data_IF_089666346667
#
_entry.id   IF_089666346667
#
_cell.length_a   1.000
_cell.length_b   1.000
_cell.length_c   1.000
_cell.angle_alpha   90.00
_cell.angle_beta   90.00
_cell.angle_gamma   90.00
#
_symmetry.space_group_name_H-M   'P 1'
#
loop_
_entity.id
_entity.type
_entity.pdbx_description
1 polymer ?
#
# COMPACT_ATOMS: atom_id res chain seq x y z
N UNK A 1 10.79 27.40 -9.24
CA UNK A 1 11.83 26.70 -9.01
C UNK A 1 11.59 24.59 -9.43
N UNK A 2 11.89 24.03 -10.08
CA UNK A 2 11.48 22.55 -9.66
C UNK A 2 12.28 21.85 -9.11
N UNK A 3 11.16 21.39 -7.82
CA UNK A 3 12.38 20.87 -6.76
C UNK A 3 12.91 19.32 -7.47
N UNK A 4 13.87 19.00 -6.75
CA UNK A 4 14.85 17.68 -7.31
C UNK A 4 14.19 16.75 -6.36
N UNK A 5 13.61 15.58 -6.93
CA UNK A 5 13.18 14.67 -5.91
C UNK A 5 13.73 13.68 -6.74
N UNK A 6 14.09 13.07 -5.40
CA UNK A 6 14.29 11.53 -5.90
C UNK A 6 13.36 10.79 -5.98
N UNK A 7 12.88 10.47 -7.26
CA UNK A 7 11.57 9.78 -7.65
C UNK A 7 11.62 8.46 -7.35
N UNK A 8 13.12 7.66 -7.53
CA UNK A 8 13.01 6.12 -6.94
C UNK A 8 12.90 5.69 -5.82
N UNK A 9 13.29 6.74 -5.01
CA UNK A 9 13.24 6.60 -2.86
C UNK A 9 11.87 6.62 -2.90
N UNK A 10 11.00 7.75 -3.54
CA UNK A 10 9.73 7.75 -3.53
C UNK A 10 8.91 6.71 -3.55
N UNK A 11 8.91 6.40 -4.90
CA UNK A 11 7.95 4.86 -5.42
C UNK A 11 8.59 3.93 -4.62
N UNK A 12 9.73 3.89 -3.97
CA UNK A 12 9.99 2.60 -3.40
C UNK A 12 9.03 2.34 -1.93
N UNK A 13 8.62 3.83 -1.65
CA UNK A 13 8.20 3.95 -0.47
C UNK A 13 6.62 3.79 -0.25
N UNK A 14 5.71 3.53 -1.38
CA UNK A 14 4.56 3.73 -2.03
C UNK A 14 4.44 4.75 -2.51
N UNK A 15 4.80 6.28 -2.42
CA UNK A 15 4.98 7.09 -2.39
C UNK A 15 4.49 7.66 -4.19
N UNK A 16 3.68 8.54 -4.89
CA UNK A 16 3.28 8.65 -6.24
C UNK A 16 3.58 10.19 -6.05
N UNK A 17 4.23 10.68 -7.38
CA UNK A 17 4.76 11.93 -7.79
C UNK A 17 3.28 12.60 -8.36
N UNK A 18 2.85 13.54 -7.37
CA UNK A 18 1.68 14.28 -8.09
C UNK A 18 1.94 15.30 -8.52
N UNK A 19 0.58 16.37 -9.36
CA UNK A 19 1.14 17.54 -10.16
C UNK A 19 1.24 18.36 -9.11
N UNK A 20 1.37 18.80 -8.01
CA UNK A 20 2.00 19.33 -7.51
C UNK A 20 3.29 18.53 -7.20
N UNK A 21 4.54 19.88 -7.58
CA UNK A 21 5.75 18.57 -6.98
C UNK A 21 6.34 19.25 -5.64
N UNK A 22 5.21 19.95 -5.07
CA UNK A 22 5.44 20.13 -3.31
C UNK A 22 5.24 18.79 -2.45
N UNK A 23 4.11 17.85 -3.23
CA UNK A 23 3.38 17.32 -2.54
C UNK A 23 3.66 15.97 -2.89
N UNK A 24 3.17 15.04 -1.87
CA UNK A 24 3.13 13.54 -3.06
C UNK A 24 1.33 12.63 -2.34
N UNK A 25 1.45 11.73 -2.72
CA UNK A 25 0.23 10.75 -2.20
C UNK A 25 1.16 9.43 -1.66
N UNK A 26 0.31 8.66 -0.79
CA UNK A 26 0.22 7.34 -0.29
C UNK A 26 -0.53 6.30 -0.70
N UNK A 27 -0.13 5.62 -1.32
CA UNK A 27 -1.15 4.62 -1.50
C UNK A 27 -0.71 3.67 -1.35
N UNK A 28 -2.10 3.01 -0.47
CA UNK A 28 -1.83 1.58 0.36
C UNK A 28 -2.84 0.31 -0.23
N UNK A 29 -2.25 -0.53 -0.53
CA UNK A 29 -2.79 -1.50 -1.13
C UNK A 29 -3.72 -2.23 -0.12
N UNK A 30 -4.91 -3.32 -0.12
CA UNK A 30 -5.65 -3.76 0.62
C UNK A 30 -5.81 -5.07 -0.16
N UNK A 31 -5.14 -6.24 0.17
CA UNK A 31 -5.43 -7.49 -0.71
C UNK A 31 -6.78 -7.95 -0.23
N UNK A 32 -7.58 -8.28 -1.11
CA UNK A 32 -9.41 -8.94 -1.10
C UNK A 32 -9.95 -7.62 -0.78
N UNK A 33 -9.58 -6.24 -0.40
CA UNK A 33 -10.48 -5.07 -0.17
C UNK A 33 -11.15 -4.79 1.18
N UNK A 34 -10.86 -6.19 2.48
CA UNK A 34 -11.26 -5.97 3.62
C UNK A 34 -10.47 -5.41 4.56
N UNK A 35 -10.53 -4.13 5.20
CA UNK A 35 -9.62 -3.14 6.58
C UNK A 35 -10.48 -3.47 7.79
N UNK A 36 -9.97 -3.39 8.62
CA UNK A 36 -10.95 -3.15 9.74
C UNK A 36 -10.76 -1.66 10.23
N UNK A 37 -11.68 -1.50 11.03
CA UNK A 37 -11.65 -0.07 11.32
C UNK A 37 -10.76 0.59 12.12
N UNK A 38 -9.65 -0.22 12.99
CA UNK A 38 -9.05 0.16 13.85
C UNK A 38 -7.93 0.72 12.50
N UNK A 39 -7.51 0.46 11.29
CA UNK A 39 -6.71 0.54 10.45
C UNK A 39 -7.18 1.97 9.35
N UNK A 40 -8.64 1.88 9.51
CA UNK A 40 -9.07 3.19 8.80
C UNK A 40 -9.01 4.42 9.75
N UNK A 41 -8.99 4.13 10.97
CA UNK A 41 -8.57 5.20 11.84
C UNK A 41 -7.32 5.50 12.34
N UNK A 42 -6.48 4.91 11.79
CA UNK A 42 -4.82 5.35 11.57
C UNK A 42 -4.65 5.82 10.18
N UNK A 43 -5.38 5.39 8.99
CA UNK A 43 -5.48 5.97 8.20
C UNK A 43 -6.18 7.45 8.07
N UNK A 44 -7.03 7.55 8.65
CA UNK A 44 -7.66 9.03 9.07
C UNK A 44 -7.08 9.94 9.87
N UNK A 45 -6.25 9.63 10.89
CA UNK A 45 -5.42 10.51 11.27
C UNK A 45 -4.23 11.02 10.57
N UNK A 46 -3.37 10.04 9.83
CA UNK A 46 -2.69 10.81 8.85
C UNK A 46 -3.27 11.64 7.68
N UNK A 47 -4.61 11.24 7.06
CA UNK A 47 -5.12 12.29 6.75
C UNK A 47 -5.72 13.24 6.80
N UNK A 48 -5.51 13.97 7.97
CA UNK A 48 -5.68 14.92 9.14
C UNK A 48 -4.72 15.47 9.03
N UNK A 49 -3.81 14.73 10.24
CA UNK A 49 -2.52 15.15 10.56
C UNK A 49 -1.53 15.95 9.01
N UNK A 50 -1.31 15.11 7.97
CA UNK A 50 -0.50 15.51 7.41
C UNK A 50 -0.81 15.79 5.80
N UNK A 51 -2.01 15.40 5.50
CA UNK A 51 -2.53 15.22 4.57
C UNK A 51 -3.74 16.48 4.07
N UNK A 52 -4.37 16.40 2.98
CA UNK A 52 -5.52 17.58 2.80
C UNK A 52 -6.85 16.70 3.63
N UNK A 53 -7.26 15.95 4.28
CA UNK A 53 -8.23 15.49 4.90
C UNK A 53 -9.17 14.35 4.05
N UNK A 54 -8.45 14.11 2.78
CA UNK A 54 -9.57 13.12 2.23
C UNK A 54 -8.40 11.95 1.98
N UNK A 55 -9.40 10.57 1.88
CA UNK A 55 -8.78 9.68 1.72
C UNK A 55 -9.50 9.37 0.14
N UNK A 56 -8.72 9.07 -1.06
CA UNK A 56 -9.31 7.85 -2.24
C UNK A 56 -9.20 6.72 -1.72
N UNK A 57 -10.57 6.75 -2.37
CA UNK A 57 -10.88 4.98 -2.45
C UNK A 57 -10.59 4.59 -3.81
N UNK A 58 -9.37 3.82 -3.88
CA UNK A 58 -9.37 3.73 -5.72
C UNK A 58 -9.95 2.13 -5.97
N UNK A 59 -10.15 2.26 -7.58
CA UNK A 59 -10.79 0.91 -8.20
C UNK A 59 -10.07 -0.19 -7.73
N UNK A 60 -9.15 -0.65 -7.47
CA UNK A 60 -8.47 -1.60 -6.87
C UNK A 60 -9.10 -2.11 -5.47
N UNK A 61 -10.03 -1.71 -4.78
CA UNK A 61 -10.10 -1.73 -3.27
C UNK A 61 -8.97 -1.22 -2.56
N UNK A 62 -8.05 -0.45 -2.41
CA UNK A 62 -6.94 0.07 -1.61
C UNK A 62 -6.82 1.88 -1.49
N UNK A 63 -6.77 2.45 -0.85
CA UNK A 63 -7.15 3.46 -1.02
C UNK A 63 -5.69 4.49 -1.76
N UNK A 64 -5.98 6.01 -1.32
CA UNK A 64 -4.69 6.94 -1.84
C UNK A 64 -4.93 7.99 -0.32
N UNK A 65 -3.95 8.25 0.25
CA UNK A 65 -3.97 9.62 0.85
C UNK A 65 -3.08 11.03 0.10
N UNK A 66 -3.92 12.12 -0.20
CA UNK A 66 -3.38 12.72 -0.50
C UNK A 66 -2.45 14.04 0.27
N UNK A 67 -2.47 15.05 -0.73
CA UNK A 67 -1.90 16.29 -0.12
C UNK A 67 -0.27 16.13 0.34
N UNK A 68 0.33 14.71 1.02
CA UNK A 68 1.14 14.64 1.78
C UNK A 68 2.58 15.69 1.61
N UNK A 69 3.39 16.03 2.27
CA UNK A 69 4.75 16.44 1.97
C UNK A 69 5.34 15.99 2.30
N UNK A 70 6.57 15.61 1.67
CA UNK A 70 7.93 14.59 1.15
C UNK A 70 8.79 15.18 2.67
N UNK A 71 8.59 16.02 3.27
CA UNK A 71 9.50 15.98 4.63
C UNK A 71 8.84 14.96 6.10
N UNK A 72 7.50 14.94 5.85
CA UNK A 72 6.64 14.13 6.20
C UNK A 72 6.56 12.43 6.66
N UNK A 73 7.12 11.91 5.32
CA UNK A 73 7.45 10.97 4.99
C UNK A 73 8.08 9.75 6.14
N UNK A 74 8.80 10.18 6.95
CA UNK A 74 9.52 9.17 7.74
C UNK A 74 8.55 8.98 8.78
N UNK A 75 7.61 9.94 9.23
CA UNK A 75 7.03 9.96 9.97
C UNK A 75 5.50 9.16 10.09
N UNK A 76 4.85 9.92 8.54
CA UNK A 76 4.07 8.85 8.19
C UNK A 76 4.04 7.42 7.66
N UNK A 77 5.44 6.47 7.42
CA UNK A 77 6.17 5.63 7.65
C UNK A 77 5.68 4.56 8.88
N UNK A 78 6.34 5.39 10.18
CA UNK A 78 5.89 4.71 11.21
C UNK A 78 4.36 4.45 11.58
N UNK A 79 3.89 5.36 11.23
CA UNK A 79 2.60 6.35 11.58
C UNK A 79 2.00 4.59 10.85
N UNK A 80 1.53 4.37 9.86
CA UNK A 80 0.91 3.60 8.92
C UNK A 80 1.61 2.01 9.04
N UNK A 81 2.62 2.16 9.78
CA UNK A 81 3.56 0.00 9.61
C UNK A 81 2.28 -0.79 10.48
N UNK A 82 1.71 -0.37 11.56
CA UNK A 82 0.43 -0.79 12.10
C UNK A 82 -0.23 -1.42 11.04
N UNK A 83 -0.69 -1.02 10.19
CA UNK A 83 -1.79 -0.78 8.66
C UNK A 83 -1.03 -1.91 7.87
N UNK A 84 -0.09 -1.80 7.56
CA UNK A 84 0.89 -2.70 6.84
C UNK A 84 1.13 -4.17 7.05
N UNK A 85 1.22 -4.08 8.59
CA UNK A 85 1.90 -5.35 9.42
C UNK A 85 0.47 -6.11 9.22
N UNK A 86 -0.72 -5.25 9.54
CA UNK A 86 -2.06 -5.98 10.07
C UNK A 86 -2.86 -6.57 8.47
N UNK A 87 -2.75 -6.32 7.58
CA UNK A 87 -2.92 -6.10 5.52
C UNK A 87 -1.93 -7.23 5.51
N UNK A 88 -0.78 -7.97 6.04
CA UNK A 88 0.22 -8.47 5.67
C UNK A 88 0.66 -7.86 4.23
N UNK A 89 0.75 -6.75 4.04
CA UNK A 89 1.57 -6.76 3.17
C UNK A 89 3.14 -6.17 3.14
N UNK A 90 4.04 -6.86 2.45
CA UNK A 90 5.23 -6.68 2.42
C UNK A 90 5.96 -8.04 3.73
N UNK A 91 5.36 -8.81 3.94
CA UNK A 91 5.99 -9.91 4.75
C UNK A 91 7.11 -10.10 3.93
N UNK A 92 7.80 -10.31 3.10
CA UNK A 92 9.20 -10.83 2.71
C UNK A 92 10.33 -10.28 3.00
N UNK A 93 10.34 -8.48 3.14
CA UNK A 93 11.36 -7.89 2.73
C UNK A 93 11.59 -6.69 4.36
N UNK A 94 11.06 -6.88 5.40
CA UNK A 94 11.23 -5.70 6.47
C UNK A 94 11.94 -4.42 6.40
N UNK A 95 13.17 -4.64 5.86
CA UNK A 95 14.30 -3.71 5.63
C UNK A 95 14.17 -3.11 4.22
N UNK A 96 13.76 -2.83 3.26
CA UNK A 96 13.43 -2.18 2.06
C UNK A 96 12.29 -0.74 1.70
N UNK A 97 12.17 -1.06 2.69
CA UNK A 97 10.54 0.06 2.66
C UNK A 97 9.55 -0.52 2.30
N UNK A 98 8.38 0.24 1.80
CA UNK A 98 7.17 -0.18 1.63
C UNK A 98 7.45 -0.48 0.36
N UNK A 99 7.00 -1.68 -0.41
CA UNK A 99 7.13 -2.22 -1.02
C UNK A 99 5.40 -1.81 -2.71
N UNK A 100 5.74 -0.61 -2.73
CA UNK A 100 4.93 -0.20 -3.42
C UNK A 100 4.80 -0.43 -4.81
N UNK A 101 6.17 -0.43 -5.35
CA UNK A 101 5.91 -0.72 -7.07
C UNK A 101 6.03 -2.10 -7.46
N UNK A 102 5.57 -2.52 -8.51
CA UNK A 102 5.70 -3.83 -9.30
C UNK A 102 4.13 -4.47 -9.05
N UNK A 103 3.70 -5.00 -7.87
CA UNK A 103 2.73 -5.25 -7.81
C UNK A 103 1.48 -4.89 -7.91
N UNK A 104 0.21 -5.06 -8.15
CA UNK A 104 -1.02 -3.98 -8.16
C UNK A 104 -1.73 -5.03 -6.93
N UNK A 105 -2.97 -4.12 -6.51
CA UNK A 105 -3.53 -4.99 -5.80
C UNK A 105 -4.57 -6.29 -6.17
N UNK A 106 -4.53 -7.34 -5.32
CA UNK A 106 -5.47 -8.39 -5.47
C UNK A 106 -7.10 -7.63 -5.10
N UNK A 107 -7.79 -7.61 -6.25
CA UNK A 107 -9.23 -7.40 -6.02
C UNK A 107 -9.88 -8.50 -6.12
N UNK A 108 -11.22 -8.62 -4.85
CA UNK A 108 -11.37 -10.19 -4.54
C UNK A 108 -12.74 -9.45 -4.13
N UNK A 109 -14.22 -10.35 -4.12
CA UNK A 109 -15.72 -9.75 -3.84
C UNK A 109 -15.41 -10.10 -2.19
N UNK A 110 -16.76 -9.71 -1.45
CA UNK A 110 -16.65 -10.08 0.00
C UNK A 110 -16.73 -11.68 -0.12
N UNK A 111 -17.32 -12.54 -0.38
CA UNK A 111 -17.00 -14.07 -0.55
C UNK A 111 -17.98 -14.56 0.53
N UNK A 112 -17.11 -15.65 1.19
CA UNK A 112 -18.02 -16.48 2.26
C UNK A 112 -18.49 -15.77 3.63
N UNK A 113 -18.29 -14.26 3.43
CA UNK A 113 -18.48 -13.52 4.51
C UNK A 113 -19.97 -12.98 4.55
N UNK A 114 -20.27 -13.02 3.60
CA UNK A 114 -21.60 -12.17 3.60
C UNK A 114 -22.46 -12.58 2.24
N UNK A 115 -21.91 -13.23 0.84
CA UNK A 115 -21.89 -13.89 -0.77
C UNK A 115 -22.75 -15.12 0.15
N UNK A 116 -24.30 -15.38 -0.14
CA UNK A 116 -24.64 -17.36 -0.31
C UNK A 116 -23.96 -17.75 -1.04
N UNK A 117 -23.72 -17.40 -2.19
CA UNK A 117 -22.72 -18.09 -3.32
C UNK A 117 -21.67 -18.75 -3.18
N UNK A 118 -21.18 -17.96 -2.31
CA UNK A 118 -19.56 -18.10 -1.91
C UNK A 118 -19.08 -19.21 -1.73
N UNK A 119 -18.04 -20.09 -2.41
CA UNK A 119 -17.52 -21.33 -2.58
C UNK A 119 -16.56 -21.22 -1.24
N UNK A 120 -15.73 -20.35 -1.00
CA UNK A 120 -14.50 -20.14 -0.16
C UNK A 120 -14.57 -18.61 -0.21
N UNK A 121 -13.38 -18.49 1.60
CA UNK A 121 -13.08 -17.03 1.78
C UNK A 121 -12.22 -16.37 0.26
N UNK A 122 -12.63 -15.37 -0.23
CA UNK A 122 -11.81 -14.48 -1.51
C UNK A 122 -10.82 -13.48 -1.07
N UNK A 123 -11.34 -13.07 0.35
CA UNK A 123 -10.22 -12.35 1.18
C UNK A 123 -9.03 -12.77 1.89
N UNK A 124 -9.10 -14.21 2.27
CA UNK A 124 -8.09 -15.19 2.51
C UNK A 124 -7.37 -15.49 1.52
N UNK A 125 -7.94 -15.51 0.11
CA UNK A 125 -7.36 -16.38 -1.20
C UNK A 125 -6.52 -14.61 -1.61
N UNK A 126 -7.17 -14.14 -1.78
CA UNK A 126 -6.47 -12.96 -2.39
C UNK A 126 -5.25 -12.15 -1.35
N UNK A 127 -4.85 -12.25 -0.31
CA UNK A 127 -4.12 -12.48 0.77
C UNK A 127 -3.16 -13.60 0.24
N UNK A 128 -3.23 -14.68 0.00
CA UNK A 128 -2.23 -16.05 -0.26
C UNK A 128 -1.64 -15.45 -1.70
N UNK A 129 -2.61 -15.61 -2.75
CA UNK A 129 -2.09 -14.63 -3.80
C UNK A 129 -1.30 -13.79 -3.74
N UNK A 130 -1.31 -12.43 -3.00
CA UNK A 130 -0.19 -11.48 -2.49
C UNK A 130 0.69 -12.34 -2.23
N UNK A 131 1.25 -12.42 -1.39
CA UNK A 131 2.02 -13.42 -0.61
C UNK A 131 2.90 -13.95 -1.86
N UNK A 132 1.95 -14.97 -2.14
CA UNK A 132 2.66 -15.78 -3.40
C UNK A 132 3.68 -14.86 -4.78
N UNK A 133 2.98 -13.86 -5.18
CA UNK A 133 3.59 -12.73 -6.31
C UNK A 133 4.80 -11.77 -6.00
N UNK A 134 4.50 -11.79 -4.49
CA UNK A 134 5.82 -10.99 -3.64
C UNK A 134 6.65 -12.16 -3.76
N UNK A 135 6.67 -13.02 -3.21
CA UNK A 135 8.16 -14.12 -2.99
C UNK A 135 8.31 -14.67 -4.11
N UNK A 136 7.43 -14.63 -5.27
CA UNK A 136 7.98 -14.63 -6.28
C UNK A 136 8.63 -13.95 -7.28
N UNK A 137 8.90 -12.57 -6.77
CA UNK A 137 9.09 -11.34 -7.49
C UNK A 137 10.67 -10.93 -6.95
N UNK A 138 10.47 -11.28 -5.88
CA UNK A 138 11.85 -11.38 -4.31
C UNK A 138 13.04 -12.33 -5.65
N UNK A 139 12.49 -13.38 -5.54
CA UNK A 139 13.50 -14.36 -6.29
C UNK A 139 13.60 -14.65 -7.91
N UNK A 140 13.03 -13.73 -8.40
CA UNK A 140 13.49 -13.47 -9.60
C UNK A 140 14.46 -12.65 -9.36
N UNK A 141 13.85 -11.03 -8.75
CA UNK A 141 14.97 -10.20 -8.70
C UNK A 141 16.67 -10.80 -7.95
N UNK A 142 16.44 -11.15 -7.17
CA UNK A 142 18.21 -12.02 -6.86
C UNK A 142 18.68 -12.82 -7.78
N UNK A 143 17.86 -13.19 -8.53
CA UNK A 143 18.51 -14.09 -9.75
C UNK A 143 19.22 -13.04 -10.90
N UNK A 144 18.54 -12.13 -10.80
CA UNK A 144 19.25 -10.91 -11.94
C UNK A 144 20.45 -9.74 -11.66
N UNK A 145 20.52 -9.90 -9.89
CA UNK A 145 21.35 -8.95 -9.84
C UNK A 145 23.04 -9.89 -9.81
N UNK A 146 22.97 -11.25 -10.12
CA UNK A 146 23.87 -11.90 -9.73
C UNK A 146 24.80 -12.30 -10.96
N UNK A 147 24.13 -11.77 -12.06
CA UNK A 147 24.81 -11.44 -13.51
C UNK A 147 24.93 -10.29 -14.04
#
# INVERSE_FOLDING_TARGET
MIRDINTKKVMKNAYRITKNRYQTSLRVRVPGGAIDPECLNIVAQISEKFGDGQIHITTRQGFEILGLRYEDMDEINKMIQPVIDKLEINQVEKDTGYPAAGTRNVCACVGNKACPKAAYNTTEFAKKIEYAIFKWIISVGKNTANK
#
